data_IF_026211338830
#
_entry.id   IF_026211338830
#
_cell.length_a   1.000
_cell.length_b   1.000
_cell.length_c   1.000
_cell.angle_alpha   90.00
_cell.angle_beta   90.00
_cell.angle_gamma   90.00
#
_symmetry.space_group_name_H-M   'P 1'
#
loop_
_entity.id
_entity.type
_entity.pdbx_description
1 polymer ?
#
# COMPACT_ATOMS: atom_id res chain seq x y z
N UNK A 1 45.16 -19.12 -12.83
CA UNK A 1 46.07 -20.05 -12.05
C UNK A 1 45.34 -21.48 -11.90
N UNK A 2 45.96 -22.56 -11.75
CA UNK A 2 45.31 -23.86 -12.06
C UNK A 2 44.90 -24.00 -10.79
N UNK A 3 43.42 -24.80 -10.43
CA UNK A 3 42.87 -25.35 -8.89
C UNK A 3 44.09 -26.04 -8.82
N UNK A 4 43.90 -26.53 -7.21
CA UNK A 4 44.08 -27.68 -6.59
C UNK A 4 43.51 -28.60 -7.25
N UNK A 5 43.80 -30.22 -7.45
CA UNK A 5 43.35 -30.86 -7.58
C UNK A 5 42.85 -32.09 -6.65
N UNK A 6 43.04 -31.46 -5.69
CA UNK A 6 42.45 -32.65 -4.17
C UNK A 6 41.04 -32.06 -3.70
N UNK A 7 40.61 -30.77 -3.87
CA UNK A 7 39.12 -30.27 -3.98
C UNK A 7 38.33 -30.05 -5.02
N UNK A 8 37.43 -30.66 -5.69
CA UNK A 8 36.63 -30.32 -6.98
C UNK A 8 34.97 -29.83 -6.35
N UNK A 9 34.96 -29.98 -5.09
CA UNK A 9 33.52 -29.46 -4.71
C UNK A 9 32.99 -28.15 -4.18
N UNK A 10 33.85 -27.48 -3.95
CA UNK A 10 33.89 -25.84 -2.98
C UNK A 10 34.14 -25.02 -4.66
N UNK A 11 33.21 -24.61 -5.44
CA UNK A 11 33.43 -23.61 -6.15
C UNK A 11 33.82 -22.22 -5.20
N UNK A 12 34.14 -21.37 -5.94
CA UNK A 12 34.06 -19.57 -4.70
C UNK A 12 32.88 -19.36 -4.05
N UNK A 13 33.07 -19.43 -2.95
CA UNK A 13 32.44 -18.95 -2.33
C UNK A 13 31.71 -18.12 -2.48
N UNK A 14 30.40 -18.34 -2.73
CA UNK A 14 29.18 -16.99 -2.98
C UNK A 14 29.18 -16.28 -1.14
N UNK A 15 29.79 -15.70 -1.11
CA UNK A 15 29.02 -14.57 -0.23
C UNK A 15 27.75 -14.27 -0.96
N UNK A 16 26.54 -14.87 -0.66
CA UNK A 16 25.63 -13.91 -0.88
C UNK A 16 24.97 -13.04 0.49
N UNK A 17 25.67 -11.85 -0.30
CA UNK A 17 25.80 -10.33 0.79
C UNK A 17 23.79 -10.56 1.02
N UNK A 18 23.87 -11.08 2.65
CA UNK A 18 22.71 -10.41 3.44
C UNK A 18 22.17 -8.72 2.99
N UNK A 19 21.07 -8.75 2.29
CA UNK A 19 20.95 -7.55 2.03
C UNK A 19 20.72 -6.87 3.38
N UNK A 20 21.23 -5.85 3.48
CA UNK A 20 20.46 -5.40 4.84
C UNK A 20 19.11 -4.81 5.28
N UNK A 21 18.13 -4.66 6.30
CA UNK A 21 17.15 -4.58 5.98
C UNK A 21 16.95 -3.19 6.07
N UNK A 22 16.10 -2.59 4.93
CA UNK A 22 15.99 -0.96 4.87
C UNK A 22 14.77 -0.90 4.61
N UNK A 23 14.48 0.29 4.97
CA UNK A 23 13.19 0.85 4.84
C UNK A 23 12.41 1.62 4.26
N UNK A 24 11.77 2.26 3.52
CA UNK A 24 11.66 3.47 2.56
C UNK A 24 10.45 4.21 3.37
N UNK A 25 10.57 5.06 3.99
CA UNK A 25 9.02 6.23 4.37
C UNK A 25 9.56 7.29 3.76
N UNK A 26 7.94 7.76 4.54
CA UNK A 26 7.84 9.34 3.78
C UNK A 26 7.27 10.23 5.23
N UNK A 27 7.46 10.79 5.75
CA UNK A 27 6.97 11.80 6.64
C UNK A 27 6.81 13.50 6.23
N UNK A 28 5.83 14.26 6.71
CA UNK A 28 5.23 15.43 6.49
C UNK A 28 6.03 16.42 5.61
N UNK A 29 7.89 16.05 4.96
CA UNK A 29 8.63 17.02 4.48
C UNK A 29 9.62 16.20 3.76
N UNK A 30 9.57 15.23 3.89
CA UNK A 30 10.68 14.15 3.05
C UNK A 30 10.68 12.84 3.16
N UNK A 31 11.41 12.20 1.95
CA UNK A 31 11.05 10.80 1.68
C UNK A 31 12.79 10.25 2.35
N UNK A 32 13.23 9.24 3.42
CA UNK A 32 13.75 8.63 4.31
C UNK A 32 13.91 7.31 3.41
N UNK A 33 15.32 6.77 3.66
CA UNK A 33 15.44 5.59 3.14
C UNK A 33 16.89 5.44 4.59
N UNK A 34 16.27 4.45 5.36
CA UNK A 34 17.24 3.67 6.67
C UNK A 34 17.27 2.80 6.38
N UNK A 35 19.20 2.16 6.61
CA UNK A 35 19.67 1.13 7.07
C UNK A 35 19.58 0.10 7.92
N UNK A 36 18.85 0.00 8.71
CA UNK A 36 19.05 -0.56 10.08
C UNK A 36 17.84 0.78 10.67
N UNK A 37 18.61 2.08 11.90
CA UNK A 37 18.06 3.10 12.20
C UNK A 37 18.89 3.93 11.74
N UNK A 38 19.80 4.05 10.67
CA UNK A 38 20.73 5.12 10.30
C UNK A 38 19.89 5.50 9.12
N UNK A 39 19.54 6.53 8.82
CA UNK A 39 19.84 7.43 7.71
C UNK A 39 20.50 7.46 6.60
N UNK A 40 20.42 6.48 5.66
CA UNK A 40 21.11 5.88 4.37
C UNK A 40 20.98 6.95 3.66
N UNK A 41 20.14 7.51 2.90
CA UNK A 41 19.45 8.11 2.18
C UNK A 41 18.26 9.31 2.63
N UNK A 42 18.32 10.69 2.08
CA UNK A 42 17.06 11.53 2.65
C UNK A 42 16.91 12.58 1.18
N UNK A 43 15.34 12.83 0.97
CA UNK A 43 15.31 13.60 0.08
C UNK A 43 14.46 14.66 0.16
N UNK A 44 14.68 15.96 0.41
CA UNK A 44 13.32 16.89 0.84
C UNK A 44 13.11 17.32 -0.20
N UNK A 45 12.69 16.88 -1.11
CA UNK A 45 11.96 17.90 -2.58
C UNK A 45 12.32 17.13 -3.82
N UNK A 46 11.85 17.70 -5.21
CA UNK A 46 12.08 17.36 -6.18
C UNK A 46 13.28 18.28 -7.23
N UNK A 47 13.79 17.70 -8.32
CA UNK A 47 14.08 18.44 -9.06
C UNK A 47 13.83 18.45 -10.51
N UNK A 48 13.32 19.52 -11.33
CA UNK A 48 12.68 19.26 -12.67
C UNK A 48 12.75 20.49 -14.01
N UNK A 49 13.36 19.75 -14.91
CA UNK A 49 13.53 20.91 -15.85
C UNK A 49 11.55 21.32 -16.24
N UNK A 50 11.94 22.54 -16.01
CA UNK A 50 10.56 23.38 -16.58
C UNK A 50 10.24 24.01 -17.51
N UNK A 51 9.31 24.28 -18.26
CA UNK A 51 8.49 25.02 -19.31
C UNK A 51 9.09 26.37 -19.20
N UNK A 52 8.55 26.99 -17.77
CA UNK A 52 8.87 28.26 -17.86
C UNK A 52 10.24 28.98 -16.98
N UNK A 53 11.17 28.28 -17.38
CA UNK A 53 12.73 28.78 -16.93
C UNK A 53 13.13 29.30 -17.99
N UNK A 54 13.48 30.58 -17.73
CA UNK A 54 14.04 31.73 -18.84
C UNK A 54 15.89 31.42 -18.84
N UNK A 55 16.41 30.55 -17.98
CA UNK A 55 17.63 30.10 -18.39
C UNK A 55 17.57 28.16 -18.80
N UNK A 56 18.95 28.32 -19.58
CA UNK A 56 18.83 26.94 -19.93
C UNK A 56 20.13 25.94 -18.66
N UNK A 57 19.89 25.67 -18.29
CA UNK A 57 20.55 24.67 -17.17
C UNK A 57 20.19 24.64 -16.08
N UNK A 58 19.02 25.07 -15.29
CA UNK A 58 19.21 24.46 -13.85
C UNK A 58 17.79 24.19 -13.15
N UNK A 59 17.68 23.14 -12.88
CA UNK A 59 16.62 22.10 -12.61
C UNK A 59 15.83 23.10 -11.43
N UNK A 60 14.56 22.78 -11.12
CA UNK A 60 14.00 23.86 -10.41
C UNK A 60 13.61 23.05 -9.49
N UNK A 61 13.91 23.44 -8.07
CA UNK A 61 13.54 22.52 -6.75
C UNK A 61 12.53 22.80 -6.65
N UNK A 62 11.33 21.93 -6.28
CA UNK A 62 10.53 22.30 -5.47
C UNK A 62 10.29 20.95 -3.74
N UNK A 63 10.33 21.46 -3.03
CA UNK A 63 10.09 20.51 -1.75
C UNK A 63 8.44 20.01 -1.54
N UNK A 64 8.88 19.14 -1.19
CA UNK A 64 7.62 18.14 -0.87
C UNK A 64 6.86 18.78 0.01
N UNK A 65 5.43 18.52 -0.14
CA UNK A 65 4.70 19.03 0.80
C UNK A 65 3.77 17.83 1.57
N UNK A 66 3.99 17.08 2.26
CA UNK A 66 2.98 16.38 3.21
C UNK A 66 3.12 15.41 1.91
N UNK A 67 4.05 14.24 1.66
CA UNK A 67 3.85 13.15 0.56
C UNK A 67 3.07 11.95 1.71
N UNK A 68 2.51 11.22 0.73
CA UNK A 68 1.15 10.44 1.11
C UNK A 68 1.80 9.21 1.59
N UNK A 69 2.55 8.84 0.44
CA UNK A 69 3.19 7.61 0.35
C UNK A 69 4.24 7.43 -0.72
N UNK A 70 5.71 6.97 0.12
CA UNK A 70 6.34 6.66 -0.96
C UNK A 70 6.97 4.84 -1.33
N UNK A 71 6.92 4.70 -2.98
CA UNK A 71 7.08 3.73 -2.93
C UNK A 71 8.42 3.20 -4.29
N UNK A 72 8.95 2.16 -4.06
CA UNK A 72 10.68 1.73 -4.56
C UNK A 72 10.01 1.03 -5.74
N UNK A 73 10.11 1.66 -7.21
CA UNK A 73 10.09 0.74 -7.93
C UNK A 73 10.84 -0.23 -8.38
N UNK A 74 10.62 -1.31 -9.65
CA UNK A 74 11.45 -2.38 -10.05
C UNK A 74 12.86 -1.47 -10.55
N UNK A 75 12.80 -0.54 -11.01
CA UNK A 75 13.82 -0.12 -11.66
C UNK A 75 14.82 0.60 -10.83
N UNK A 76 14.70 0.77 -9.39
CA UNK A 76 15.54 1.12 -8.35
C UNK A 76 14.54 3.13 -7.72
N UNK A 77 13.85 3.32 -9.33
CA UNK A 77 12.82 5.02 -9.03
C UNK A 77 11.86 4.83 -7.94
N UNK A 78 11.63 6.02 -7.43
CA UNK A 78 10.73 6.12 -6.53
C UNK A 78 9.13 6.94 -6.94
N UNK A 79 8.30 6.10 -6.81
CA UNK A 79 6.55 6.89 -7.19
C UNK A 79 6.57 7.48 -5.87
N UNK A 80 6.39 8.82 -5.81
CA UNK A 80 6.51 10.00 -4.46
C UNK A 80 4.64 10.27 -4.74
N UNK A 81 3.78 9.90 -3.86
CA UNK A 81 2.28 10.56 -3.68
C UNK A 81 2.96 11.89 -2.90
N UNK A 82 3.14 13.27 -3.60
CA UNK A 82 3.23 13.95 -2.67
C UNK A 82 2.08 14.87 -2.60
N UNK A 83 0.96 15.16 -1.89
CA UNK A 83 -0.48 15.54 -1.56
C UNK A 83 -0.09 17.04 -1.89
N UNK A 84 0.18 17.54 -0.97
CA UNK A 84 0.14 19.33 -0.55
C UNK A 84 0.73 19.80 -1.90
N UNK A 85 1.29 19.35 -2.93
CA UNK A 85 1.36 19.91 -3.79
C UNK A 85 1.08 19.32 -5.14
N UNK A 86 -0.11 18.84 -4.90
CA UNK A 86 -1.33 17.69 -6.06
C UNK A 86 -0.77 17.71 -7.03
N UNK A 87 0.50 15.97 -6.45
CA UNK A 87 1.23 15.76 -7.78
C UNK A 87 1.52 14.37 -7.39
N UNK A 88 1.48 13.44 -8.38
CA UNK A 88 2.10 11.94 -7.84
C UNK A 88 3.48 11.71 -9.54
N UNK A 89 4.67 11.32 -9.01
CA UNK A 89 5.85 12.06 -9.54
C UNK A 89 6.94 11.15 -9.13
N UNK A 90 7.33 10.23 -10.14
CA UNK A 90 8.42 9.41 -10.11
C UNK A 90 9.66 10.00 -10.06
N UNK A 91 10.75 9.70 -9.24
CA UNK A 91 12.30 10.27 -8.53
C UNK A 91 13.24 9.16 -8.47
N UNK A 92 13.95 9.62 -9.64
CA UNK A 92 15.70 9.13 -9.29
C UNK A 92 16.36 8.83 -8.22
N UNK A 93 17.41 8.42 -7.77
CA UNK A 93 17.97 8.60 -6.66
C UNK A 93 18.52 10.31 -6.24
N UNK A 94 18.72 10.89 -7.21
CA UNK A 94 19.34 12.48 -7.05
C UNK A 94 17.48 13.33 -6.75
N UNK A 95 16.62 12.51 -7.01
CA UNK A 95 15.38 13.74 -6.59
C UNK A 95 15.09 14.26 -7.84
N UNK A 96 15.75 14.03 -9.02
CA UNK A 96 15.20 14.40 -10.29
C UNK A 96 14.00 13.65 -10.70
N UNK A 97 12.81 14.41 -11.44
CA UNK A 97 11.83 13.91 -12.02
C UNK A 97 11.86 13.07 -13.42
N UNK A 98 11.52 11.69 -13.04
CA UNK A 98 11.71 10.88 -13.96
C UNK A 98 10.08 10.78 -14.86
N UNK A 99 9.62 10.46 -14.55
CA UNK A 99 8.15 10.65 -15.34
C UNK A 99 7.39 11.34 -13.85
N UNK A 100 5.65 11.76 -14.76
CA UNK A 100 5.54 11.77 -15.96
C UNK A 100 6.48 13.22 -16.53
N UNK A 101 6.68 13.02 -17.97
CA UNK A 101 7.21 13.87 -18.54
C UNK A 101 6.66 14.11 -20.03
N UNK A 102 6.50 15.48 -20.07
CA UNK A 102 6.16 15.68 -21.78
C UNK A 102 7.23 14.88 -22.89
N UNK A 103 6.35 15.37 -24.33
CA UNK A 103 7.27 15.02 -25.76
C UNK A 103 8.34 15.52 -25.50
N UNK A 104 8.73 16.48 -24.49
CA UNK A 104 10.05 17.15 -24.98
C UNK A 104 10.96 16.57 -23.78
N UNK A 105 10.33 16.50 -22.34
CA UNK A 105 11.24 15.84 -21.92
C UNK A 105 10.90 16.80 -20.29
N UNK A 106 10.13 17.62 -20.31
CA UNK A 106 9.79 18.37 -19.32
C UNK A 106 8.42 17.77 -18.52
N UNK A 107 8.81 18.47 -17.31
CA UNK A 107 7.49 18.12 -16.29
C UNK A 107 6.31 18.30 -16.60
N UNK A 108 5.09 16.70 -16.71
CA UNK A 108 3.91 17.02 -17.29
C UNK A 108 3.19 18.21 -16.91
N UNK A 109 3.24 17.92 -15.15
CA UNK A 109 2.29 19.22 -14.70
C UNK A 109 2.21 20.56 -15.19
N UNK A 110 3.22 20.95 -15.57
CA UNK A 110 3.51 22.04 -16.42
C UNK A 110 3.30 22.58 -17.62
N UNK A 111 3.41 21.31 -18.22
CA UNK A 111 2.73 21.42 -19.93
C UNK A 111 1.58 21.86 -20.61
N UNK A 112 1.91 22.67 -21.62
CA UNK A 112 0.16 22.98 -21.75
C UNK A 112 -0.94 21.47 -22.24
N UNK A 113 -0.14 20.54 -22.64
CA UNK A 113 -0.89 19.71 -23.05
C UNK A 113 -1.81 19.12 -22.02
N UNK A 114 -1.39 19.11 -20.50
CA UNK A 114 -2.19 18.55 -19.73
C UNK A 114 -3.44 19.44 -19.41
N UNK A 115 -4.50 18.74 -20.05
CA UNK A 115 -6.06 18.95 -20.47
C UNK A 115 -6.45 18.06 -18.83
N UNK A 116 -6.12 16.65 -18.43
CA UNK A 116 -6.19 15.88 -17.59
C UNK A 116 -6.06 15.29 -16.27
N UNK A 117 -4.39 15.65 -16.72
CA UNK A 117 -3.61 15.08 -15.50
C UNK A 117 -3.64 16.28 -14.12
N UNK A 118 -4.64 16.65 -13.27
CA UNK A 118 -4.71 18.08 -12.93
C UNK A 118 -5.51 17.64 -11.34
N UNK A 119 -4.67 16.51 -10.54
CA UNK A 119 -4.94 15.85 -9.37
C UNK A 119 -5.24 17.17 -8.04
N UNK A 120 -5.99 16.90 -6.95
CA UNK A 120 -6.07 17.52 -6.23
C UNK A 120 -5.97 16.73 -4.60
N UNK A 121 -5.17 16.87 -3.85
CA UNK A 121 -4.94 15.98 -2.90
C UNK A 121 -4.64 14.31 -3.06
N UNK A 122 -3.99 14.18 -4.16
CA UNK A 122 -3.87 12.58 -3.77
C UNK A 122 -3.48 11.95 -3.08
N UNK A 123 -4.18 10.90 -2.11
CA UNK A 123 -3.96 10.09 -1.25
C UNK A 123 -2.80 8.86 -1.33
N UNK A 124 -3.05 7.78 -2.67
CA UNK A 124 -2.27 6.74 -2.55
C UNK A 124 -2.29 6.61 -4.47
N UNK A 125 -1.08 5.44 -4.61
CA UNK A 125 -0.73 5.55 -5.70
C UNK A 125 -0.21 4.49 -5.86
N UNK A 126 -0.37 3.27 -7.00
CA UNK A 126 0.26 1.73 -7.27
C UNK A 126 0.15 1.88 -8.59
N UNK A 127 1.35 1.31 -8.60
CA UNK A 127 2.28 1.03 -10.41
C UNK A 127 2.16 -0.20 -10.68
N UNK A 128 2.03 -0.74 -12.16
CA UNK A 128 2.18 -2.11 -12.75
C UNK A 128 2.67 -1.76 -14.11
N UNK A 129 2.55 -2.83 -14.40
CA UNK A 129 3.72 -3.20 -16.02
C UNK A 129 2.57 -4.22 -16.16
N UNK A 130 2.39 -3.78 -17.89
CA UNK A 130 1.85 -4.46 -18.64
C UNK A 130 1.93 -4.39 -20.09
N UNK A 131 1.21 -4.83 -20.79
CA UNK A 131 1.58 -4.80 -23.07
C UNK A 131 0.22 -4.48 -23.14
N UNK A 132 0.54 -3.73 -24.14
CA UNK A 132 -0.54 -3.96 -24.99
C UNK A 132 -0.23 -4.43 -26.45
N UNK A 133 -0.98 -5.20 -27.08
CA UNK A 133 -1.18 -5.50 -28.35
C UNK A 133 -1.71 -5.30 -29.58
N UNK A 134 -1.06 -4.90 -30.75
CA UNK A 134 -1.35 -3.90 -31.65
C UNK A 134 -0.75 -4.77 -32.94
N UNK A 135 -1.61 -4.40 -33.96
CA UNK A 135 -1.64 -5.13 -35.43
C UNK A 135 -0.62 -4.12 -36.23
N UNK A 136 0.64 -4.39 -36.55
CA UNK A 136 1.41 -4.05 -36.85
C UNK A 136 1.73 -4.01 -38.84
N UNK A 137 0.58 -3.77 -39.88
CA UNK A 137 0.89 -4.62 -40.82
C UNK A 137 0.68 -6.03 -40.93
N UNK A 138 -0.31 -6.56 -40.39
CA UNK A 138 -1.25 -7.91 -40.16
C UNK A 138 -0.42 -8.65 -39.34
N UNK A 139 0.89 -8.45 -38.08
CA UNK A 139 1.51 -9.23 -37.71
C UNK A 139 0.81 -8.37 -36.10
N UNK A 140 0.76 -9.10 -35.29
CA UNK A 140 0.62 -8.42 -33.51
C UNK A 140 2.40 -8.34 -33.11
N UNK A 141 2.26 -7.20 -32.51
CA UNK A 141 3.28 -6.89 -31.91
C UNK A 141 2.95 -5.95 -30.37
N UNK A 142 3.82 -6.60 -29.43
CA UNK A 142 3.29 -6.16 -28.06
C UNK A 142 4.74 -4.76 -27.66
N UNK A 143 3.92 -3.72 -27.12
CA UNK A 143 4.56 -2.84 -26.27
C UNK A 143 4.00 -2.82 -25.55
N UNK A 144 5.40 -2.25 -24.74
CA UNK A 144 5.25 -2.32 -23.28
C UNK A 144 4.27 -0.88 -22.82
N UNK A 145 3.74 -0.66 -21.36
CA UNK A 145 2.99 0.08 -21.18
C UNK A 145 2.91 -0.11 -19.59
N UNK A 146 3.09 1.41 -18.80
CA UNK A 146 3.15 1.44 -17.37
C UNK A 146 2.02 2.03 -17.11
N UNK A 147 1.34 1.38 -16.34
CA UNK A 147 0.13 1.99 -15.53
C UNK A 147 0.60 2.80 -14.38
N UNK A 148 -0.18 3.90 -13.74
CA UNK A 148 -0.19 4.06 -12.43
C UNK A 148 -1.24 4.74 -11.91
N UNK A 149 -1.89 3.94 -10.99
CA UNK A 149 -3.82 4.35 -10.34
C UNK A 149 -3.43 5.26 -9.46
N UNK A 150 -4.33 6.23 -9.25
CA UNK A 150 -4.08 7.09 -8.64
C UNK A 150 -5.15 7.28 -7.49
N UNK A 151 -5.35 7.42 -6.31
CA UNK A 151 -6.54 7.78 -5.73
C UNK A 151 -6.41 9.55 -5.30
N UNK A 152 -7.35 10.17 -6.25
CA UNK A 152 -7.81 11.50 -5.96
C UNK A 152 -8.43 11.92 -5.50
N UNK A 153 -8.15 12.31 -4.18
CA UNK A 153 -9.34 12.39 -3.10
C UNK A 153 -9.73 13.64 -3.14
N UNK A 154 -9.17 14.89 -3.93
CA UNK A 154 -10.22 15.99 -3.86
C UNK A 154 -10.79 15.83 -5.23
N UNK A 155 -10.82 15.33 -5.95
CA UNK A 155 -11.52 15.11 -7.42
C UNK A 155 -12.75 14.04 -7.54
N UNK A 156 -12.32 13.35 -6.50
CA UNK A 156 -13.26 11.95 -5.63
C UNK A 156 -13.31 11.27 -7.07
N UNK A 157 -12.38 10.86 -7.64
CA UNK A 157 -12.39 9.99 -8.72
C UNK A 157 -10.76 8.94 -7.94
N UNK A 158 -10.76 7.66 -8.58
CA UNK A 158 -9.69 7.20 -8.96
C UNK A 158 -9.12 7.19 -10.69
N UNK A 159 -7.93 7.78 -10.87
CA UNK A 159 -7.84 7.56 -12.25
C UNK A 159 -6.13 6.46 -12.54
N UNK A 160 -6.78 5.86 -14.00
CA UNK A 160 -5.34 5.19 -14.06
C UNK A 160 -4.68 6.08 -15.53
N UNK A 161 -3.05 6.21 -15.36
CA UNK A 161 -2.79 6.67 -16.31
C UNK A 161 -1.33 5.71 -17.22
N UNK A 162 -2.18 5.42 -18.42
CA UNK A 162 -1.36 4.84 -19.34
C UNK A 162 -0.63 5.23 -19.62
N UNK A 163 0.70 4.92 -19.62
CA UNK A 163 2.01 5.34 -20.49
C UNK A 163 2.80 4.97 -21.50
N UNK A 164 2.74 5.20 -22.29
CA UNK A 164 3.41 4.56 -23.35
C UNK A 164 4.79 5.08 -23.96
N UNK A 165 5.54 4.48 -24.50
CA UNK A 165 6.81 4.75 -25.03
C UNK A 165 7.52 4.60 -26.74
N UNK A 166 5.69 4.76 -27.17
CA UNK A 166 6.42 4.54 -28.73
C UNK A 166 4.66 5.69 -29.71
N UNK A 167 5.67 5.98 -30.52
CA UNK A 167 4.75 6.75 -31.63
C UNK A 167 3.09 6.46 -31.65
N UNK A 168 1.88 6.90 -31.59
CA UNK A 168 0.63 6.18 -31.45
C UNK A 168 0.28 5.65 -33.43
N UNK A 169 1.12 6.66 -34.05
CA UNK A 169 0.81 6.60 -35.82
C UNK A 169 1.61 5.81 -36.61
N UNK A 170 3.25 6.29 -36.28
CA UNK A 170 4.21 5.29 -36.68
C UNK A 170 4.75 3.72 -36.42
N UNK A 171 4.28 3.85 -34.77
CA UNK A 171 5.07 2.88 -34.22
C UNK A 171 5.95 2.54 -33.77
N UNK A 172 6.56 3.91 -33.79
CA UNK A 172 8.34 3.81 -33.90
C UNK A 172 8.39 4.11 -32.23
N UNK A 173 9.46 2.85 -31.50
CA UNK A 173 9.55 2.93 -29.93
C UNK A 173 10.91 4.06 -29.97
N UNK A 174 10.21 5.64 -29.72
CA UNK A 174 11.20 6.79 -29.40
C UNK A 174 11.70 7.23 -28.10
N UNK A 175 11.23 6.28 -27.00
CA UNK A 175 11.07 6.22 -25.69
C UNK A 175 10.81 7.49 -25.33
N UNK A 176 9.95 8.10 -25.32
CA UNK A 176 8.93 9.53 -25.22
C UNK A 176 7.77 9.18 -24.43
N UNK A 177 7.20 9.68 -23.74
CA UNK A 177 6.78 9.54 -22.83
C UNK A 177 4.98 9.40 -23.54
N UNK A 178 4.19 9.58 -23.32
CA UNK A 178 2.93 9.38 -23.99
C UNK A 178 1.46 8.90 -23.07
N UNK A 179 0.80 10.14 -22.48
CA UNK A 179 0.17 9.31 -21.26
C UNK A 179 -1.49 9.58 -21.80
N UNK A 180 -2.00 8.56 -21.03
CA UNK A 180 -3.40 8.73 -21.61
C UNK A 180 -4.27 8.48 -19.94
N UNK A 181 -5.04 9.36 -19.39
CA UNK A 181 -5.17 9.24 -18.34
C UNK A 181 -6.92 9.02 -18.36
N UNK A 182 -7.02 8.09 -17.51
CA UNK A 182 -8.70 7.13 -17.75
C UNK A 182 -9.24 7.18 -16.07
N UNK A 183 -10.60 7.69 -15.90
CA UNK A 183 -10.93 7.51 -14.65
C UNK A 183 -11.46 6.58 -14.81
N UNK A 184 -11.52 5.82 -13.50
CA UNK A 184 -11.63 4.05 -13.51
C UNK A 184 -12.69 4.02 -12.35
N UNK A 185 -13.06 5.04 -11.79
CA UNK A 185 -14.16 4.72 -10.90
C UNK A 185 -15.54 5.93 -10.95
N UNK A 186 -16.45 5.33 -10.37
CA UNK A 186 -17.52 6.45 -10.12
C UNK A 186 -17.00 6.98 -9.14
N UNK A 187 -17.83 8.37 -9.47
CA UNK A 187 -18.07 9.80 -8.63
C UNK A 187 -18.39 9.60 -7.13
N UNK A 188 -19.69 9.14 -7.79
CA UNK A 188 -21.10 8.42 -6.67
C UNK A 188 -21.02 7.50 -6.60
N UNK A 189 -21.60 7.29 -4.98
CA UNK A 189 -22.03 5.64 -5.24
C UNK A 189 -23.21 5.38 -4.31
N UNK A 190 -23.74 4.31 -4.55
CA UNK A 190 -24.83 3.96 -3.97
C UNK A 190 -23.90 2.77 -2.38
N UNK A 191 -24.19 3.12 -1.43
CA UNK A 191 -23.68 1.58 -0.66
C UNK A 191 -24.67 1.80 0.68
N UNK A 192 -24.73 0.35 1.12
CA UNK A 192 -26.11 -0.19 1.67
C UNK A 192 -26.53 0.82 2.88
N UNK A 193 -27.77 1.27 2.31
CA UNK A 193 -29.04 1.52 3.37
C UNK A 193 -28.59 3.29 3.94
N UNK A 194 -27.78 4.33 3.03
CA UNK A 194 -28.24 5.59 3.40
C UNK A 194 -29.07 5.96 3.41
N UNK A 195 -29.80 6.81 4.11
CA UNK A 195 -30.97 7.65 3.64
C UNK A 195 -30.91 8.52 2.17
N UNK A 196 -29.76 9.12 2.22
CA UNK A 196 -29.40 9.95 1.72
C UNK A 196 -29.11 9.90 -0.01
N UNK A 197 -29.52 8.54 -0.61
CA UNK A 197 -29.01 8.40 -1.54
C UNK A 197 -27.51 8.12 -2.30
N UNK A 198 -26.71 8.80 -3.14
CA UNK A 198 -25.58 9.07 -3.76
C UNK A 198 -24.82 9.44 -2.77
N UNK A 199 -23.72 8.69 -2.45
CA UNK A 199 -22.64 9.43 -1.63
C UNK A 199 -21.53 10.18 -2.80
N UNK A 200 -20.99 10.94 -3.04
CA UNK A 200 -19.67 11.36 -3.10
C UNK A 200 -18.30 10.87 -2.72
N UNK A 201 -17.86 10.11 -3.19
CA UNK A 201 -16.60 9.31 -2.16
C UNK A 201 -15.22 10.24 -2.62
N UNK A 202 -14.88 10.00 -1.53
CA UNK A 202 -13.54 10.49 -1.39
C UNK A 202 -12.32 9.56 -1.47
N UNK A 203 -11.94 8.88 -2.54
CA UNK A 203 -10.84 8.00 -2.56
C UNK A 203 -10.30 8.13 -2.14
N UNK A 204 -9.53 7.22 -0.87
CA UNK A 204 -7.95 7.65 -0.03
C UNK A 204 -6.73 6.38 -0.78
N UNK A 205 -7.48 5.39 -0.94
CA UNK A 205 -6.70 3.95 -1.85
C UNK A 205 -7.39 3.83 -2.71
N UNK A 206 -6.31 2.94 -3.41
CA UNK A 206 -6.95 2.69 -4.75
C UNK A 206 -5.57 1.64 -5.33
N UNK A 207 -6.10 0.21 -4.77
CA UNK A 207 -5.18 -0.88 -5.37
C UNK A 207 -5.88 -1.41 -6.54
N UNK A 208 -4.82 -1.80 -7.86
CA UNK A 208 -5.36 -2.85 -8.50
C UNK A 208 -5.45 -3.88 -7.91
N UNK A 209 -6.33 -4.99 -8.38
CA UNK A 209 -7.08 -6.09 -8.30
C UNK A 209 -6.73 -7.02 -9.82
N UNK A 210 -5.20 -7.70 -10.02
CA UNK A 210 -5.36 -8.91 -10.94
C UNK A 210 -5.55 -10.16 -10.40
N UNK A 211 -6.18 -10.98 -11.45
CA UNK A 211 -6.21 -11.93 -11.92
C UNK A 211 -5.30 -13.34 -11.23
N UNK A 212 -5.29 -13.72 -10.27
CA UNK A 212 -4.44 -15.07 -9.93
C UNK A 212 -3.60 -15.78 -11.19
N UNK A 213 -4.49 -16.61 -11.89
CA UNK A 213 -4.04 -17.55 -12.79
C UNK A 213 -3.41 -16.60 -13.89
N UNK A 214 -3.87 -15.62 -14.00
CA UNK A 214 -3.35 -15.13 -15.45
C UNK A 214 -2.63 -13.75 -15.47
N UNK A 215 -2.84 -12.93 -14.02
CA UNK A 215 -2.38 -11.67 -14.19
C UNK A 215 -2.91 -9.98 -14.85
N UNK A 216 -3.65 -10.71 -15.39
CA UNK A 216 -4.54 -9.40 -16.28
C UNK A 216 -5.23 -8.75 -14.95
N UNK A 217 -5.33 -7.12 -15.03
CA UNK A 217 -6.39 -6.57 -14.42
C UNK A 217 -7.43 -6.43 -14.32
N UNK A 218 -8.81 -7.07 -13.43
CA UNK A 218 -9.90 -7.46 -12.99
C UNK A 218 -10.46 -6.12 -12.13
N UNK A 219 -9.99 -5.57 -11.92
CA UNK A 219 -10.68 -4.12 -11.20
C UNK A 219 -9.96 -3.45 -10.28
N UNK A 220 -10.62 -2.79 -8.93
CA UNK A 220 -9.77 -2.32 -7.93
C UNK A 220 -10.48 -2.06 -7.03
N UNK A 221 -9.48 -2.43 -5.36
CA UNK A 221 -10.08 -2.51 -4.49
C UNK A 221 -9.34 -0.79 -4.02
N UNK A 222 -10.69 -0.31 -3.47
CA UNK A 222 -10.79 1.03 -3.10
C UNK A 222 -11.16 1.58 -1.55
N UNK A 223 -10.42 2.40 -1.04
CA UNK A 223 -10.88 2.87 0.46
C UNK A 223 -11.44 4.34 0.46
N UNK A 224 -12.31 4.94 0.68
CA UNK A 224 -12.43 6.55 0.68
C UNK A 224 -12.88 6.97 2.45
N UNK A 225 -12.32 8.14 2.48
CA UNK A 225 -12.39 8.57 3.95
C UNK A 225 -14.01 8.84 4.13
N UNK A 226 -14.93 8.92 3.52
CA UNK A 226 -16.20 9.24 4.17
C UNK A 226 -16.97 8.00 4.09
N UNK A 227 -16.71 6.59 4.18
CA UNK A 227 -17.40 5.42 3.86
C UNK A 227 -16.51 4.78 4.77
N UNK A 228 -16.97 4.28 5.73
CA UNK A 228 -17.09 3.13 6.19
C UNK A 228 -16.60 1.37 6.13
N UNK A 229 -16.69 1.57 4.64
CA UNK A 229 -16.61 0.08 4.05
C UNK A 229 -15.52 0.31 3.22
N UNK A 230 -14.91 -0.96 2.51
CA UNK A 230 -14.23 -1.16 1.12
C UNK A 230 -15.35 -1.06 -0.07
N UNK A 231 -14.27 -0.49 -1.33
CA UNK A 231 -15.29 -0.81 -2.55
C UNK A 231 -14.44 -1.84 -3.64
N UNK A 232 -15.36 -2.84 -4.62
CA UNK A 232 -14.89 -3.34 -5.45
C UNK A 232 -15.16 -2.45 -6.11
N UNK A 233 -14.24 -2.43 -7.58
CA UNK A 233 -14.87 -1.91 -8.66
C UNK A 233 -14.22 -2.54 -10.23
N UNK A 234 -15.02 -3.01 -10.91
CA UNK A 234 -14.47 -3.78 -11.78
C UNK A 234 -13.55 -3.00 -13.27
N UNK A 235 -12.46 -3.70 -13.95
CA UNK A 235 -12.00 -2.90 -14.73
C UNK A 235 -13.22 -2.92 -15.83
N UNK A 236 -12.77 -2.28 -16.71
CA UNK A 236 -13.81 -1.41 -18.12
C UNK A 236 -15.31 -1.87 -18.08
N UNK A 237 -16.02 -2.09 -16.54
CA UNK A 237 -17.46 -1.94 -16.25
C UNK A 237 -17.48 -0.53 -15.42
N UNK A 238 -16.76 -0.45 -14.59
CA UNK A 238 -16.44 0.17 -13.23
C UNK A 238 -18.09 0.02 -12.48
N UNK A 239 -18.04 -1.86 -12.90
CA UNK A 239 -19.50 -2.01 -11.40
C UNK A 239 -18.84 -1.76 -10.50
N UNK A 240 -19.60 -1.05 -9.54
CA UNK A 240 -19.08 -0.75 -8.05
C UNK A 240 -19.63 -2.21 -7.10
N UNK A 241 -19.06 -2.62 -6.47
CA UNK A 241 -19.44 -4.43 -5.69
C UNK A 241 -20.15 -4.77 -6.36
N UNK A 242 -19.57 -5.89 -7.60
CA UNK A 242 -19.87 -6.67 -8.22
C UNK A 242 -20.59 -8.11 -7.76
N UNK A 243 -21.82 -8.15 -8.36
CA UNK A 243 -22.38 -9.93 -7.73
C UNK A 243 -21.56 -11.10 -8.06
N UNK A 244 -21.31 -11.86 -6.67
CA UNK A 244 -20.49 -13.13 -6.71
C UNK A 244 -20.32 -13.88 -7.97
N UNK A 245 -21.48 -13.95 -8.81
CA UNK A 245 -21.31 -15.03 -10.12
C UNK A 245 -20.84 -14.16 -11.39
N UNK A 246 -20.64 -12.79 -11.13
CA UNK A 246 -20.63 -11.73 -12.36
C UNK A 246 -18.95 -12.14 -12.96
N UNK A 247 -18.84 -12.86 -13.98
CA UNK A 247 -17.67 -13.35 -14.49
C UNK A 247 -16.41 -11.98 -14.41
N UNK A 248 -15.20 -12.30 -13.98
CA UNK A 248 -14.22 -10.99 -14.21
C UNK A 248 -13.70 -10.76 -15.57
N UNK A 249 -13.72 -9.62 -16.20
CA UNK A 249 -13.16 -9.38 -17.59
C UNK A 249 -11.71 -9.09 -17.43
N UNK A 250 -11.55 -10.25 -18.56
CA UNK A 250 -10.11 -10.18 -18.75
C UNK A 250 -9.21 -11.21 -18.16
N UNK A 251 -10.14 -11.72 -16.62
CA UNK A 251 -9.54 -12.87 -15.87
C UNK A 251 -9.43 -13.95 -16.06
N UNK A 252 -9.06 -14.94 -15.17
CA UNK A 252 -8.76 -16.54 -16.00
C UNK A 252 -10.44 -16.98 -16.25
N UNK A 253 -10.15 -17.82 -17.16
CA UNK A 253 -11.69 -18.26 -17.72
C UNK A 253 -12.33 -19.27 -16.63
N UNK A 254 -13.87 -18.91 -16.76
CA UNK A 254 -14.29 -19.13 -15.20
C UNK A 254 -14.46 -18.47 -13.56
N UNK A 255 -13.57 -17.74 -13.50
CA UNK A 255 -13.31 -16.65 -12.23
C UNK A 255 -14.24 -15.67 -11.95
N UNK A 256 -15.07 -15.12 -10.86
CA UNK A 256 -15.87 -14.63 -10.92
C UNK A 256 -15.27 -13.64 -9.66
N UNK A 257 -16.14 -12.64 -9.17
CA UNK A 257 -15.69 -11.58 -8.35
C UNK A 257 -16.54 -12.46 -6.88
N UNK A 258 -16.96 -13.67 -6.77
CA UNK A 258 -16.87 -14.48 -5.48
C UNK A 258 -15.64 -14.59 -4.63
N UNK A 259 -14.75 -14.53 -4.62
CA UNK A 259 -13.49 -14.36 -3.49
C UNK A 259 -13.29 -13.13 -3.05
N UNK A 260 -13.94 -11.78 -3.76
CA UNK A 260 -14.02 -10.59 -2.95
C UNK A 260 -15.38 -10.33 -2.76
N UNK A 261 -16.41 -10.79 -3.05
CA UNK A 261 -18.06 -10.60 -2.68
C UNK A 261 -18.23 -10.50 -1.15
N UNK A 262 -17.27 -11.37 -0.45
CA UNK A 262 -17.30 -11.46 1.17
C UNK A 262 -17.30 -10.10 1.75
N UNK A 263 -16.44 -8.92 1.00
CA UNK A 263 -16.02 -7.68 1.76
C UNK A 263 -17.15 -6.82 1.85
N UNK A 264 -18.20 -7.22 0.81
CA UNK A 264 -19.31 -6.07 1.16
C UNK A 264 -21.03 -6.73 1.03
N UNK A 265 -20.22 -8.42 0.56
CA UNK A 265 -21.94 -9.02 1.10
C UNK A 265 -21.79 -10.03 2.00
N UNK A 266 -22.81 -10.55 3.03
CA UNK A 266 -22.48 -11.58 3.86
C UNK A 266 -23.19 -13.17 3.03
N UNK A 267 -23.49 -12.78 2.12
CA UNK A 267 -24.84 -13.98 1.63
C UNK A 267 -24.07 -14.36 0.19
N UNK A 268 -22.98 -14.37 -0.15
CA UNK A 268 -22.11 -13.81 -1.32
C UNK A 268 -22.79 -15.65 -2.04
N UNK A 269 -23.07 -16.64 -1.30
CA UNK A 269 -23.89 -17.67 -2.14
C UNK A 269 -25.31 -16.83 -2.92
N UNK A 270 -25.89 -15.64 -2.83
CA UNK A 270 -26.98 -15.68 -3.25
C UNK A 270 -26.69 -15.23 -4.71
N UNK A 271 -25.33 -15.71 -5.33
CA UNK A 271 -24.92 -15.29 -6.89
C UNK A 271 -25.29 -14.17 -7.88
N UNK A 272 -26.34 -13.45 -7.37
CA UNK A 272 -26.90 -12.57 -8.42
C UNK A 272 -27.46 -11.24 -7.94
N UNK A 273 -27.76 -11.03 -6.52
CA UNK A 273 -27.62 -10.04 -6.04
C UNK A 273 -26.58 -9.41 -4.92
N UNK A 274 -26.78 -8.29 -4.86
CA UNK A 274 -25.67 -7.50 -3.24
C UNK A 274 -27.11 -6.95 -2.28
N UNK A 275 -26.95 -8.09 -1.69
CA UNK A 275 -28.27 -7.95 -0.30
C UNK A 275 -28.01 -8.12 1.15
N UNK A 276 -26.61 -9.02 1.20
CA UNK A 276 -26.23 -9.00 2.80
C UNK A 276 -25.22 -7.92 3.17
N UNK A 277 -25.14 -7.70 4.01
CA UNK A 277 -24.53 -6.71 5.06
C UNK A 277 -23.10 -6.99 5.13
N UNK A 278 -22.38 -5.52 4.44
CA UNK A 278 -21.02 -5.42 4.57
C UNK A 278 -19.66 -5.42 5.85
N UNK A 279 -18.99 -5.58 5.65
CA UNK A 279 -17.99 -5.32 6.19
C UNK A 279 -17.73 -4.09 6.34
N UNK A 280 -17.29 -3.33 8.07
CA UNK A 280 -17.26 -1.79 8.47
C UNK A 280 -16.07 -1.90 8.97
N UNK A 281 -15.43 -0.59 8.70
CA UNK A 281 -14.40 -0.32 9.28
C UNK A 281 -14.47 1.24 9.53
N UNK A 282 -14.23 1.92 10.54
CA UNK A 282 -14.50 3.27 10.80
C UNK A 282 -13.13 3.83 10.51
N UNK A 283 -13.18 5.26 9.73
CA UNK A 283 -12.17 5.92 9.46
C UNK A 283 -10.85 5.07 8.91
N UNK A 284 -10.72 4.49 7.84
CA UNK A 284 -9.73 3.74 7.08
C UNK A 284 -8.76 4.55 6.56
N UNK A 285 -7.45 4.24 7.21
CA UNK A 285 -6.27 4.92 6.92
C UNK A 285 -5.59 4.03 5.86
N UNK A 286 -5.00 3.05 5.72
CA UNK A 286 -4.28 2.53 4.63
C UNK A 286 -5.22 0.80 4.35
N UNK A 287 -5.14 1.11 2.94
CA UNK A 287 -5.42 -0.97 2.81
C UNK A 287 -3.80 -1.12 1.75
N UNK A 288 -3.81 -2.54 2.37
CA UNK A 288 -2.68 -2.68 1.30
C UNK A 288 -3.33 -4.42 1.29
N UNK A 289 -2.83 -4.30 -0.09
CA UNK A 289 -3.01 -5.60 -1.03
C UNK A 289 -1.87 -6.41 -1.38
N UNK A 290 -1.84 -7.91 -0.83
CA UNK A 290 -0.63 -8.06 -1.52
C UNK A 290 -0.68 -9.54 -1.86
N UNK A 291 -0.26 -10.26 -2.30
CA UNK A 291 -0.09 -11.58 -3.03
C UNK A 291 1.55 -12.40 -2.70
N UNK A 292 1.49 -13.28 -2.10
CA UNK A 292 2.49 -14.06 -1.71
C UNK A 292 2.45 -15.55 -1.99
N UNK A 293 2.99 -16.19 -2.84
CA UNK A 293 2.62 -17.36 -3.46
C UNK A 293 1.13 -17.58 -3.79
N UNK A 294 0.17 -18.66 -3.15
CA UNK A 294 -1.09 -18.75 -3.69
C UNK A 294 -1.91 -18.29 -2.25
N UNK A 295 -1.70 -16.97 -1.70
CA UNK A 295 -2.13 -16.50 -0.96
C UNK A 295 -2.47 -14.83 -1.35
N UNK A 296 -3.47 -14.00 -1.19
CA UNK A 296 -3.65 -12.61 -1.12
C UNK A 296 -4.07 -12.15 0.10
N UNK A 297 -3.08 -11.27 0.31
CA UNK A 297 -3.62 -10.90 1.87
C UNK A 297 -3.89 -9.38 1.54
N UNK A 298 -5.01 -9.09 2.59
CA UNK A 298 -5.93 -7.97 2.52
C UNK A 298 -6.00 -7.72 3.80
N UNK A 299 -4.92 -6.13 3.50
CA UNK A 299 -4.47 -5.64 5.10
C UNK A 299 -5.49 -4.43 5.47
N UNK A 300 -6.31 -4.06 6.31
CA UNK A 300 -7.18 -2.81 6.33
C UNK A 300 -6.21 -1.73 8.18
N UNK A 301 -5.98 -1.24 7.67
CA UNK A 301 -5.55 0.06 8.82
C UNK A 301 -6.73 0.81 9.17
N UNK A 302 -7.20 0.66 10.45
CA UNK A 302 -8.38 1.44 10.53
C UNK A 302 -8.79 2.09 12.55
N UNK A 303 -9.24 3.11 12.30
CA UNK A 303 -9.59 3.39 13.38
C UNK A 303 -10.36 2.16 14.38
N UNK A 304 -11.17 1.66 13.72
CA UNK A 304 -12.49 0.43 14.95
C UNK A 304 -12.56 -0.53 13.60
N UNK A 305 -12.56 -1.50 13.77
CA UNK A 305 -13.12 -2.83 13.23
C UNK A 305 -14.53 -3.28 13.88
N UNK A 306 -15.71 -2.59 12.91
CA UNK A 306 -17.04 -3.13 13.52
C UNK A 306 -17.56 -4.01 13.58
N UNK A 307 -17.14 -4.86 12.32
CA UNK A 307 -17.80 -6.63 11.98
C UNK A 307 -18.79 -5.89 10.59
N UNK A 308 -19.59 -6.35 10.77
CA UNK A 308 -20.78 -6.39 9.61
C UNK A 308 -21.67 -5.62 9.99
N UNK A 309 -22.14 -4.41 8.64
CA UNK A 309 -23.43 -3.84 9.27
C UNK A 309 -24.62 -3.85 9.25
N UNK A 310 -25.43 -3.61 10.66
CA UNK A 310 -26.74 -4.11 10.66
C UNK A 310 -26.85 -5.64 11.79
N UNK A 311 -25.66 -6.02 11.51
CA UNK A 311 -25.16 -7.34 13.04
C UNK A 311 -24.65 -6.48 14.26
N UNK A 312 -24.61 -6.98 15.49
CA UNK A 312 -24.02 -6.70 16.65
C UNK A 312 -22.41 -6.68 16.27
N UNK A 313 -21.31 -5.56 16.95
CA UNK A 313 -20.29 -5.02 16.48
C UNK A 313 -19.57 -6.18 17.04
N UNK A 314 -18.59 -6.15 16.22
CA UNK A 314 -17.37 -7.40 16.58
C UNK A 314 -16.90 -7.21 17.62
N UNK A 315 -16.23 -8.26 18.91
CA UNK A 315 -15.96 -8.27 19.73
C UNK A 315 -14.43 -7.20 19.83
N UNK A 316 -13.98 -7.39 18.23
CA UNK A 316 -12.60 -6.52 18.18
C UNK A 316 -13.18 -4.71 17.79
N UNK A 317 -14.44 -4.38 17.97
CA UNK A 317 -14.60 -3.20 18.36
C UNK A 317 -14.25 -3.11 19.35
N UNK A 318 -14.68 -3.49 20.44
CA UNK A 318 -13.84 -2.67 21.32
C UNK A 318 -12.24 -2.29 21.69
N UNK A 319 -11.55 -3.24 20.65
CA UNK A 319 -9.78 -2.93 21.24
C UNK A 319 -9.66 -1.88 20.34
N UNK A 320 -10.42 -1.13 19.72
CA UNK A 320 -10.07 0.43 19.08
C UNK A 320 -9.22 0.20 17.32
N UNK A 321 -8.43 0.88 17.53
CA UNK A 321 -7.53 1.29 16.18
C UNK A 321 -6.53 0.20 16.45
N UNK A 322 -6.24 -0.16 15.11
CA UNK A 322 -6.00 -1.39 14.73
C UNK A 322 -5.78 -1.55 13.08
N UNK A 323 -4.45 -3.00 12.64
CA UNK A 323 -4.89 -3.48 11.46
C UNK A 323 -5.54 -5.09 11.76
N UNK A 324 -5.96 -5.24 10.64
CA UNK A 324 -6.82 -6.05 10.49
C UNK A 324 -6.85 -7.02 9.00
N UNK A 325 -6.18 -8.00 8.61
CA UNK A 325 -5.68 -8.60 7.81
C UNK A 325 -6.58 -9.89 7.40
N UNK A 326 -7.03 -10.27 5.89
CA UNK A 326 -7.82 -11.31 5.84
C UNK A 326 -7.16 -11.49 4.58
N UNK A 327 -7.21 -13.34 4.83
CA UNK A 327 -6.38 -14.01 3.56
C UNK A 327 -7.88 -14.52 2.33
N UNK A 328 -6.95 -14.72 0.79
CA UNK A 328 -7.94 -15.55 -0.03
C UNK A 328 -6.65 -16.22 -0.59
N UNK A 329 -7.49 -17.75 -0.86
CA UNK A 329 -6.90 -18.65 -1.28
C UNK A 329 -6.82 -18.62 -2.44
N UNK A 330 -6.18 -18.80 -3.22
CA UNK A 330 -5.58 -18.76 -4.79
C UNK A 330 -4.70 -19.75 -5.22
N UNK A 331 -4.56 -20.37 -4.60
CA UNK A 331 -3.34 -21.32 -4.80
C UNK A 331 -3.42 -22.42 -6.18
N UNK A 332 -4.98 -22.96 -5.67
CA UNK A 332 -5.45 -23.78 -6.81
C UNK A 332 -5.46 -22.82 -8.62
N UNK A 333 -5.22 -23.76 -9.48
CA UNK A 333 -4.92 -23.63 -10.66
C UNK A 333 -6.53 -22.94 -11.26
N UNK A 334 -7.80 -23.90 -10.73
CA UNK A 334 -9.46 -23.83 -11.01
C UNK A 334 -9.59 -22.37 -9.72
N UNK A 335 -10.20 -21.48 -10.86
CA UNK A 335 -10.51 -20.53 -10.54
C UNK A 335 -12.14 -20.95 -8.99
N UNK A 336 -12.61 -21.97 -9.39
CA UNK A 336 -13.81 -22.41 -8.70
C UNK A 336 -13.65 -22.64 -7.18
N UNK A 337 -12.32 -22.90 -6.99
CA UNK A 337 -11.31 -23.43 -5.36
C UNK A 337 -10.88 -22.00 -4.90
N UNK A 338 -11.10 -21.06 -5.69
CA UNK A 338 -10.31 -19.52 -4.99
C UNK A 338 -11.52 -19.52 -3.43
N UNK A 339 -10.91 -18.98 -2.35
CA UNK A 339 -11.93 -18.89 -1.21
C UNK A 339 -11.03 -17.99 -0.38
N UNK A 340 -11.99 -17.69 0.72
CA UNK A 340 -11.58 -16.89 1.85
C UNK A 340 -11.16 -17.76 3.07
N UNK A 341 -10.11 -18.01 3.41
CA UNK A 341 -9.04 -18.56 3.97
C UNK A 341 -9.54 -18.84 5.62
N UNK A 342 -10.24 -19.66 6.14
CA UNK A 342 -10.69 -19.65 7.53
C UNK A 342 -10.21 -19.95 8.52
N UNK A 343 -9.05 -20.16 8.55
CA UNK A 343 -7.86 -20.76 9.41
C UNK A 343 -8.25 -21.06 10.58
N UNK A 344 -8.83 -22.33 11.04
CA UNK A 344 -8.54 -22.63 12.44
C UNK A 344 -10.03 -22.41 13.32
N UNK A 345 -10.78 -21.68 13.25
CA UNK A 345 -11.65 -20.67 14.31
C UNK A 345 -12.62 -21.77 13.72
N UNK A 346 -13.12 -22.73 13.04
CA UNK A 346 -14.54 -23.16 13.04
C UNK A 346 -15.29 -22.23 12.55
N UNK A 347 -15.18 -21.13 12.29
CA UNK A 347 -16.13 -20.00 11.44
C UNK A 347 -16.74 -20.65 10.11
N UNK A 348 -17.75 -20.62 10.01
CA UNK A 348 -18.52 -21.21 8.50
C UNK A 348 -18.58 -19.96 7.82
N UNK A 349 -17.93 -19.77 6.53
CA UNK A 349 -18.08 -19.03 5.59
C UNK A 349 -19.15 -18.37 5.39
N UNK A 350 -19.33 -17.49 4.80
CA UNK A 350 -18.42 -16.21 4.94
C UNK A 350 -17.68 -15.45 6.33
N UNK A 351 -16.84 -15.60 6.78
CA UNK A 351 -16.46 -15.10 8.15
C UNK A 351 -16.42 -13.58 8.05
N UNK A 352 -16.71 -13.03 9.63
CA UNK A 352 -16.30 -11.33 9.67
C UNK A 352 -14.85 -11.32 10.56
N UNK A 353 -14.54 -12.77 10.58
CA UNK A 353 -13.33 -12.36 11.45
C UNK A 353 -12.19 -11.99 10.52
N UNK A 354 -10.78 -11.84 11.04
CA UNK A 354 -10.02 -11.43 10.59
C UNK A 354 -9.24 -12.88 10.64
N UNK A 355 -8.37 -12.84 9.66
CA UNK A 355 -7.25 -14.14 9.51
C UNK A 355 -6.33 -13.55 10.93
N UNK A 356 -6.03 -12.29 10.64
CA UNK A 356 -4.80 -11.74 11.61
C UNK A 356 -5.31 -10.22 11.83
N UNK A 357 -4.37 -9.97 13.07
CA UNK A 357 -5.29 -8.87 13.53
C UNK A 357 -3.84 -8.28 14.25
N UNK A 358 -3.59 -6.44 14.46
CA UNK A 358 -2.78 -5.98 15.40
C UNK A 358 -3.77 -4.89 16.42
N UNK A 359 -3.76 -4.68 17.36
CA UNK A 359 -4.55 -3.78 18.27
C UNK A 359 -3.81 -2.95 19.37
N UNK A 360 -4.39 -2.27 19.65
CA UNK A 360 -3.84 -1.36 20.37
C UNK A 360 -3.17 -2.06 22.20
N UNK A 361 -3.69 -3.16 22.69
CA UNK A 361 -3.41 -3.90 23.79
C UNK A 361 -2.51 -5.07 23.32
N UNK A 362 -2.29 -5.17 22.23
CA UNK A 362 -1.30 -5.81 21.62
C UNK A 362 0.10 -5.46 21.41
N UNK A 363 -0.20 -3.87 21.33
CA UNK A 363 1.18 -3.05 21.05
C UNK A 363 1.81 -2.45 22.71
N UNK A 364 0.83 -2.10 23.64
CA UNK A 364 1.30 -2.16 25.24
C UNK A 364 1.56 -2.94 25.85
N UNK A 365 2.38 -2.21 27.01
CA UNK A 365 3.32 -3.32 27.61
C UNK A 365 4.62 -3.95 27.55
N UNK A 366 4.95 -3.86 25.97
CA UNK A 366 5.87 -4.34 25.41
C UNK A 366 7.36 -3.66 25.38
N UNK A 367 8.75 -4.08 25.83
CA UNK A 367 9.86 -3.30 25.92
C UNK A 367 10.34 -2.68 25.12
N UNK A 368 9.91 -2.32 23.95
CA UNK A 368 10.22 -1.24 22.94
C UNK A 368 9.01 -0.54 23.09
N UNK A 369 7.41 -0.36 23.86
CA UNK A 369 6.75 0.41 23.30
C UNK A 369 6.68 1.15 24.63
N UNK A 370 6.97 0.66 25.66
CA UNK A 370 6.43 0.71 27.83
C UNK A 370 8.24 1.95 27.83
N UNK A 371 8.09 2.96 28.29
CA UNK A 371 8.61 3.89 28.90
C UNK A 371 8.76 3.70 30.15
N UNK A 372 10.06 3.51 31.26
CA UNK A 372 10.56 3.36 32.62
C UNK A 372 10.45 4.69 33.04
N UNK A 373 10.34 5.34 33.50
CA UNK A 373 10.86 6.20 34.53
C UNK A 373 10.77 6.31 35.99
N UNK A 374 10.97 7.29 36.76
CA UNK A 374 11.21 7.40 38.43
C UNK A 374 9.66 7.35 38.36
N UNK A 375 9.20 8.14 37.67
CA UNK A 375 7.44 8.48 38.15
C UNK A 375 6.93 7.44 37.70
N UNK A 376 6.72 6.29 37.24
CA UNK A 376 5.98 5.17 37.15
C UNK A 376 6.58 4.53 35.20
N UNK A 377 5.59 3.90 34.62
CA UNK A 377 5.78 3.46 33.64
C UNK A 377 4.62 3.70 32.61
N UNK A 378 4.99 4.28 31.63
CA UNK A 378 4.27 4.73 30.20
C UNK A 378 4.29 3.92 29.08
N UNK A 379 2.79 4.14 28.72
CA UNK A 379 2.60 3.07 27.18
C UNK A 379 2.94 4.29 26.28
N UNK A 380 3.90 3.80 24.88
CA UNK A 380 4.10 4.73 23.53
C UNK A 380 2.26 5.05 23.47
N UNK A 381 1.81 5.81 22.85
CA UNK A 381 0.43 6.04 22.48
C UNK A 381 0.29 5.16 20.57
N UNK A 382 -0.98 4.43 20.68
CA UNK A 382 -1.32 3.80 19.76
C UNK A 382 -1.87 4.40 18.88
N UNK A 383 -1.68 4.95 17.41
CA UNK A 383 -2.44 5.89 16.40
C UNK A 383 -1.52 4.96 14.82
N UNK A 384 -2.12 3.56 14.35
CA UNK A 384 -1.44 2.88 13.09
C UNK A 384 -1.81 3.51 12.15
N UNK A 385 -1.20 3.93 11.06
CA UNK A 385 -1.27 4.94 9.87
C UNK A 385 -1.15 3.81 8.70
N UNK A 386 -0.68 3.19 8.81
CA UNK A 386 -0.44 2.25 7.40
C UNK A 386 0.40 1.16 7.74
N UNK A 387 0.19 -0.05 7.07
CA UNK A 387 0.35 -1.74 7.56
C UNK A 387 0.85 -2.73 6.30
N UNK A 388 2.01 -2.91 5.68
CA UNK A 388 2.01 -3.86 4.78
C UNK A 388 3.17 -5.04 5.09
N UNK A 389 1.76 -6.52 4.26
CA UNK A 389 2.98 -7.53 4.53
C UNK A 389 4.11 -7.63 3.98
N UNK A 390 5.23 -8.10 4.31
CA UNK A 390 6.44 -8.15 4.32
C UNK A 390 6.94 -9.67 3.56
N UNK A 391 6.24 -10.26 4.04
CA UNK A 391 6.33 -11.94 3.92
C UNK A 391 4.97 -12.60 4.36
N UNK A 392 5.19 -13.60 4.32
CA UNK A 392 4.33 -14.99 4.98
C UNK A 392 3.54 -14.71 6.31
N UNK A 393 4.70 -14.43 7.06
CA UNK A 393 4.83 -14.81 8.38
C UNK A 393 4.96 -13.11 9.26
N UNK A 394 4.75 -12.10 8.40
CA UNK A 394 5.77 -10.93 9.03
C UNK A 394 4.76 -9.19 8.34
N UNK A 395 4.50 -8.46 9.31
CA UNK A 395 3.65 -7.21 8.81
C UNK A 395 4.65 -6.05 9.47
N UNK A 396 4.84 -4.88 8.25
CA UNK A 396 5.42 -3.58 8.68
C UNK A 396 4.21 -2.80 9.16
N UNK A 397 4.45 -2.17 10.31
CA UNK A 397 3.50 -1.26 10.71
C UNK A 397 4.36 0.21 11.25
N UNK A 398 3.38 0.91 10.63
CA UNK A 398 4.22 2.75 10.87
C UNK A 398 2.73 2.95 11.72
N UNK A 399 3.48 3.10 13.16
CA UNK A 399 3.03 4.09 14.13
C UNK A 399 3.03 5.51 14.19
N UNK A 400 2.07 6.46 13.94
CA UNK A 400 2.31 7.76 13.76
C UNK A 400 1.91 8.79 14.98
N UNK A 401 2.85 8.96 15.80
CA UNK A 401 2.79 9.90 16.79
C UNK A 401 2.81 11.20 16.34
N UNK A 402 1.86 11.87 16.91
CA UNK A 402 1.63 13.56 16.28
C UNK A 402 2.58 14.73 17.30
N UNK A 403 3.00 13.72 18.33
CA UNK A 403 3.91 14.45 19.58
C UNK A 403 5.08 14.25 19.27
N UNK A 404 6.21 14.85 19.02
CA UNK A 404 7.40 14.53 19.31
C UNK A 404 7.43 14.51 21.13
N UNK A 405 6.95 13.49 21.77
CA UNK A 405 7.11 13.52 23.19
C UNK A 405 9.30 14.32 23.60
N UNK A 406 9.09 14.83 23.99
CA UNK A 406 9.56 15.94 24.12
C UNK A 406 10.76 14.99 25.67
N UNK A 407 10.95 13.51 25.41
CA UNK A 407 11.26 12.52 26.51
C UNK A 407 12.57 12.50 25.71
N UNK A 408 13.52 13.35 26.88
CA UNK A 408 15.12 13.43 26.24
C UNK A 408 15.58 12.18 26.96
N UNK A 409 16.91 11.74 26.83
CA UNK A 409 17.65 10.82 27.60
C UNK A 409 17.36 11.01 29.16
N UNK A 410 18.01 12.15 29.44
CA UNK A 410 18.25 13.19 30.29
C UNK A 410 16.68 13.55 31.14
N UNK A 411 15.54 13.42 30.47
CA UNK A 411 14.47 13.71 31.17
C UNK A 411 13.70 12.31 31.67
N UNK A 412 14.18 11.35 31.39
CA UNK A 412 13.53 9.66 30.99
C UNK A 412 14.21 9.00 32.17
N UNK A 413 15.50 9.47 32.37
CA UNK A 413 16.55 8.43 33.69
C UNK A 413 17.06 7.38 32.80
N UNK A 414 17.91 6.89 33.53
CA UNK A 414 18.50 5.63 32.85
C UNK A 414 17.88 4.39 32.68
N UNK A 415 16.70 4.34 33.08
CA UNK A 415 15.43 3.11 32.76
C UNK A 415 15.20 2.90 31.72
N UNK A 416 14.87 4.00 30.85
CA UNK A 416 14.20 3.71 29.59
C UNK A 416 15.27 3.18 28.42
N UNK A 417 16.32 2.38 28.63
CA UNK A 417 17.26 2.02 27.59
C UNK A 417 16.79 1.22 25.93
N UNK A 418 15.32 0.89 26.17
CA UNK A 418 14.51 -0.15 25.42
C UNK A 418 13.62 0.67 24.55
N UNK A 419 13.21 1.20 25.06
CA UNK A 419 11.94 2.17 24.34
C UNK A 419 12.16 3.56 23.32
N UNK A 420 11.28 3.12 21.88
CA UNK A 420 11.30 3.78 21.26
C UNK A 420 10.39 5.49 21.43
N UNK A 421 11.33 6.21 21.22
CA UNK A 421 10.58 7.54 21.90
C UNK A 421 10.01 8.33 20.18
N UNK A 422 9.03 8.36 20.28
CA UNK A 422 8.13 9.16 19.15
C UNK A 422 7.29 7.81 18.18
N UNK A 423 7.53 8.29 16.86
CA UNK A 423 6.78 7.73 15.75
C UNK A 423 7.61 6.47 15.61
N UNK A 424 7.11 5.14 15.01
CA UNK A 424 7.54 3.89 15.21
C UNK A 424 7.12 3.11 14.25
N UNK A 425 8.39 2.64 13.54
CA UNK A 425 8.16 1.48 12.30
C UNK A 425 8.96 0.43 12.49
N UNK A 426 7.94 -0.82 12.92
CA UNK A 426 8.54 -2.20 13.29
C UNK A 426 7.70 -2.99 12.23
N UNK A 427 8.45 -4.48 12.18
CA UNK A 427 7.96 -5.86 11.95
C UNK A 427 7.32 -6.49 13.16
N UNK A 428 6.06 -7.27 12.95
CA UNK A 428 5.30 -8.18 13.90
C UNK A 428 5.76 -9.12 13.05
N UNK A 429 5.77 -10.09 14.33
CA UNK A 429 5.74 -11.52 13.47
C UNK A 429 4.00 -12.08 13.67
N UNK A 430 3.35 -12.60 12.66
CA UNK A 430 2.31 -13.11 12.40
C UNK A 430 1.55 -14.36 12.61
N UNK A 431 2.85 -15.15 12.96
CA UNK A 431 2.90 -16.60 13.64
C UNK A 431 3.90 -16.67 14.81
N UNK A 432 3.40 -17.58 15.58
CA UNK A 432 3.92 -17.73 16.34
C UNK A 432 4.47 -19.25 16.91
N UNK A 433 4.08 -19.99 15.50
CA UNK A 433 4.89 -21.50 14.80
C UNK A 433 3.65 -22.13 16.03
N UNK A 434 3.22 -22.05 16.74
CA UNK A 434 2.23 -22.72 17.58
C UNK A 434 0.47 -23.44 17.11
N UNK A 435 0.02 -22.43 16.68
CA UNK A 435 -1.51 -22.77 15.71
C UNK A 435 -1.66 -21.51 14.09
N UNK A 436 -2.84 -21.85 14.32
CA UNK A 436 -3.26 -20.43 13.18
C UNK A 436 -4.61 -19.55 13.90
N UNK A 437 -4.87 -19.84 15.14
CA UNK A 437 -5.46 -18.87 15.63
C UNK A 437 -4.90 -17.80 16.09
N UNK A 438 -5.63 -16.56 15.42
CA UNK A 438 -4.43 -14.94 15.15
C UNK A 438 -5.08 -14.73 17.24
N UNK A 439 -5.98 -14.93 17.49
CA UNK A 439 -6.45 -14.47 19.21
C UNK A 439 -5.31 -14.85 19.83
N UNK A 440 -4.50 -15.70 20.15
CA UNK A 440 -3.21 -16.60 20.84
C UNK A 440 -2.13 -15.81 20.47
N UNK A 441 -1.38 -15.65 19.03
CA UNK A 441 -0.55 -15.21 18.44
C UNK A 441 -0.14 -14.42 19.54
N UNK A 442 1.52 -14.55 19.88
CA UNK A 442 2.36 -13.43 20.50
C UNK A 442 2.52 -12.14 20.07
N UNK A 443 2.44 -12.23 18.64
CA UNK A 443 2.78 -10.84 17.72
C UNK A 443 4.38 -10.42 18.50
N UNK A 444 5.13 -11.46 18.46
CA UNK A 444 6.78 -11.12 18.42
C UNK A 444 7.47 -9.91 17.75
N UNK A 445 7.65 -8.76 18.67
CA UNK A 445 7.99 -7.87 17.70
C UNK A 445 9.53 -7.80 17.33
N UNK A 446 10.09 -7.28 16.63
CA UNK A 446 11.57 -7.64 16.59
C UNK A 446 12.18 -6.20 16.90
N UNK A 447 12.99 -6.16 17.50
CA UNK A 447 13.78 -4.98 17.83
C UNK A 447 15.09 -4.78 16.68
N UNK A 448 15.37 -6.03 15.80
CA UNK A 448 16.42 -5.34 15.26
C UNK A 448 15.94 -4.71 13.94
N UNK A 449 14.26 -5.08 13.58
CA UNK A 449 13.60 -4.58 12.55
C UNK A 449 12.72 -3.52 13.19
N UNK A 450 13.07 -2.60 13.51
CA UNK A 450 12.51 -1.17 13.94
C UNK A 450 13.40 0.21 13.46
N UNK A 451 12.69 1.05 13.39
CA UNK A 451 12.91 2.02 13.48
C UNK A 451 12.48 3.41 13.74
N UNK A 452 12.98 4.31 15.03
CA UNK A 452 14.59 4.13 15.07
C UNK A 452 14.80 2.53 15.87
N UNK A 453 15.45 2.00 16.39
CA UNK A 453 16.09 1.03 16.89
C UNK A 453 16.08 1.68 18.32
N UNK A 454 15.47 0.53 19.53
CA UNK A 454 15.31 0.57 21.01
C UNK A 454 16.57 1.25 21.68
N UNK A 455 16.18 2.21 22.02
CA UNK A 455 17.15 3.13 23.21
C UNK A 455 17.96 3.73 22.61
N UNK A 456 18.45 3.83 20.98
CA UNK A 456 19.05 5.05 20.20
C UNK A 456 18.39 5.95 20.31
N UNK A 457 19.13 7.36 20.71
CA UNK A 457 18.50 8.43 20.69
C UNK A 457 18.74 8.80 19.35
N UNK A 458 17.61 9.28 18.37
CA UNK A 458 16.90 9.33 16.94
C UNK A 458 17.13 10.84 17.08
N UNK A 459 18.73 11.30 16.32
CA UNK A 459 19.00 12.87 16.32
C UNK A 459 17.71 13.71 15.19
N UNK A 460 17.15 12.88 14.70
CA UNK A 460 16.28 13.52 13.45
C UNK A 460 14.93 12.68 13.50
N UNK A 461 13.81 12.69 14.77
CA UNK A 461 12.63 12.27 14.49
C UNK A 461 11.84 12.26 13.64
N UNK A 462 11.16 11.51 12.73
CA UNK A 462 10.00 11.36 11.35
C UNK A 462 8.97 11.95 12.68
N UNK A 463 8.71 13.08 11.30
CA UNK A 463 7.50 14.22 11.59
C UNK A 463 6.22 13.79 11.34
N UNK A 464 5.22 12.53 11.85
CA UNK A 464 3.92 12.02 11.34
C UNK A 464 4.42 11.55 9.94
N UNK A 465 4.87 10.05 9.91
CA UNK A 465 5.30 9.34 8.99
C UNK A 465 3.97 8.72 8.75
N UNK A 466 3.77 8.71 6.88
CA UNK A 466 2.68 8.42 6.52
C UNK A 466 2.64 7.16 6.32
N UNK A 467 3.70 6.72 5.38
CA UNK A 467 3.79 5.31 4.92
C UNK A 467 5.19 4.87 5.46
N UNK A 468 5.33 3.73 4.92
CA UNK A 468 6.74 2.54 5.10
C UNK A 468 6.36 1.27 4.29
N UNK A 469 8.04 1.11 3.92
CA UNK A 469 7.50 -0.05 3.01
C UNK A 469 9.23 -0.88 3.68
N UNK A 470 9.53 -2.13 3.11
CA UNK A 470 10.61 -2.56 3.08
C UNK A 470 11.14 -3.73 2.24
N UNK A 471 12.39 -3.39 1.71
CA UNK A 471 13.02 -4.47 0.73
C UNK A 471 14.25 -5.69 1.24
#
# INVERSE_FOLDING_TARGET
>A
MMGDPANQDIGPGYVSALRPWSVLLCDSSRIVETIGSEPSWVCTGTSSPQRTQSFIGEDLRRPFSRPAKATRLPNGDILVVDTGNHRVVEIDRAGRIVWPLDLYGYEYYTSSDNHDLKLSRPADANRYYGWMTIDVGGTPERFPVVHTVIADTGNARVIDIQTTFHDPVTLVRDGRQRHTITTVTPTYVQVGGSPRGYERVRYTSAAPINDPGNGALIGYLCAASNLNQLLVVSAGGRIVNPYASLQTSGGTAGATWAPWAWLYDADPADTNDVSGPSLQFENIKNVSLKRIGGTIYVGVTCSRYIGRSGEPAHALAAAGPGVFEFRIDVSSSDPADWQLDQMGTGAAWPTMDPHWFFVGDDYRGRPMTTISTAAGDFDNRWYPVSAQRVSSDTVLITNSLSQTENATPANIGGGARQAVIGSHIFEVLTDDGGDADPTNDLHALDPQRSVPAPGQAWADPFVQPAYAEVK
#
